data_IF_138989428668
#
_entry.id   IF_138989428668
#
_cell.length_a   1.000
_cell.length_b   1.000
_cell.length_c   1.000
_cell.angle_alpha   90.00
_cell.angle_beta   90.00
_cell.angle_gamma   90.00
#
_symmetry.space_group_name_H-M   'P 1'
#
loop_
_entity.id
_entity.type
_entity.pdbx_description
1 polymer ?
#
# COMPACT_ATOMS: atom_id res chain seq x y z
N UNK A 1 -0.32 14.64 -3.19
CA UNK A 1 1.57 14.30 -3.36
C UNK A 1 1.86 12.79 -3.66
N UNK A 2 2.29 12.62 -4.57
CA UNK A 2 3.00 11.46 -5.26
C UNK A 2 4.43 11.22 -5.14
N UNK A 3 4.67 9.62 -4.37
CA UNK A 3 6.23 9.46 -4.08
C UNK A 3 7.10 9.90 -3.51
N UNK A 4 6.47 10.76 -2.41
CA UNK A 4 6.80 11.99 -1.70
C UNK A 4 6.79 11.43 0.25
N UNK A 5 6.41 9.86 0.06
CA UNK A 5 6.37 9.41 1.43
C UNK A 5 6.37 10.40 2.37
N UNK A 6 7.22 10.58 3.51
CA UNK A 6 7.32 11.05 4.43
C UNK A 6 6.87 12.57 4.95
N UNK A 7 7.24 13.65 3.87
CA UNK A 7 7.11 15.11 3.49
C UNK A 7 5.38 14.80 3.12
N UNK A 8 4.33 13.99 2.95
CA UNK A 8 3.35 13.62 2.71
C UNK A 8 2.56 13.72 3.99
N UNK A 9 3.05 13.20 5.50
CA UNK A 9 2.38 13.16 6.42
C UNK A 9 1.77 14.19 7.34
N UNK A 10 2.57 15.52 7.00
CA UNK A 10 1.72 17.02 7.69
C UNK A 10 0.64 16.86 6.94
N UNK A 11 0.39 16.63 5.63
CA UNK A 11 -0.66 17.18 5.04
C UNK A 11 -1.87 16.04 4.87
N UNK A 12 -1.07 14.83 5.07
CA UNK A 12 -1.94 13.63 4.89
C UNK A 12 -2.89 13.64 6.71
N UNK A 13 -2.24 14.42 7.73
CA UNK A 13 -2.47 14.09 8.76
C UNK A 13 -3.64 15.34 8.79
N UNK A 14 -3.82 16.40 8.36
CA UNK A 14 -4.68 17.37 8.09
C UNK A 14 -5.41 17.33 7.89
N UNK A 15 -5.54 16.71 6.83
CA UNK A 15 -6.73 16.27 5.73
C UNK A 15 -7.13 15.05 6.61
N UNK A 16 -6.91 14.21 7.15
CA UNK A 16 -7.68 13.17 7.68
C UNK A 16 -8.08 13.63 9.51
N UNK A 17 -7.98 15.02 9.62
CA UNK A 17 -8.47 15.55 10.85
C UNK A 17 -9.96 16.25 10.27
N UNK A 18 -10.33 16.56 8.97
CA UNK A 18 -10.91 17.07 8.80
C UNK A 18 -12.63 16.82 9.51
N UNK A 19 -13.79 18.10 9.19
CA UNK A 19 -14.90 16.85 9.41
C UNK A 19 -15.68 16.79 8.16
N UNK A 20 -15.27 17.71 7.09
CA UNK A 20 -15.45 17.35 5.97
C UNK A 20 -15.15 15.72 5.36
N UNK A 21 -16.03 14.58 5.11
CA UNK A 21 -15.93 13.82 4.54
C UNK A 21 -15.26 13.62 3.28
N UNK A 22 -15.41 14.45 2.02
CA UNK A 22 -14.17 15.01 0.94
C UNK A 22 -12.94 15.21 1.62
N UNK A 23 -12.33 15.74 2.49
CA UNK A 23 -10.92 16.27 2.59
C UNK A 23 -10.32 14.63 3.62
N UNK A 24 -11.40 13.98 4.33
CA UNK A 24 -10.43 12.60 4.83
C UNK A 24 -10.55 11.85 3.15
N UNK A 25 -11.35 11.57 2.35
CA UNK A 25 -11.44 11.46 1.27
C UNK A 25 -9.86 11.32 0.50
N UNK A 26 -9.66 12.60 0.55
CA UNK A 26 -8.93 13.21 -0.10
C UNK A 26 -7.28 12.54 0.29
N UNK A 27 -7.62 13.04 1.69
CA UNK A 27 -6.62 12.35 3.11
C UNK A 27 -6.18 10.96 2.64
N UNK A 28 -6.93 9.68 1.97
CA UNK A 28 -6.98 8.52 2.04
C UNK A 28 -5.84 8.57 0.42
N UNK A 29 -6.69 8.69 -0.46
CA UNK A 29 -6.17 9.44 -2.09
C UNK A 29 -4.29 9.74 -2.02
N UNK A 30 -4.05 10.69 -1.02
CA UNK A 30 -3.16 11.36 -0.89
C UNK A 30 -1.60 10.70 -0.26
N UNK A 31 -2.55 10.02 1.29
CA UNK A 31 -1.64 8.49 1.58
C UNK A 31 -0.92 7.73 0.64
N UNK A 32 -2.27 6.82 -0.41
CA UNK A 32 -2.27 5.90 -1.05
C UNK A 32 -0.92 6.70 -2.04
N UNK A 33 -1.32 7.33 -2.97
CA UNK A 33 -0.12 8.13 -3.84
C UNK A 33 1.08 8.05 -3.51
N UNK A 34 1.27 8.21 -1.89
CA UNK A 34 2.87 9.27 -1.24
C UNK A 34 3.23 7.79 -1.13
N UNK A 35 2.72 6.77 -0.95
CA UNK A 35 3.35 5.44 -0.74
C UNK A 35 3.09 4.54 -1.57
N UNK A 36 3.04 4.98 -2.87
CA UNK A 36 2.49 3.95 -3.81
C UNK A 36 3.19 2.76 -4.18
N UNK A 37 3.12 1.34 -4.12
CA UNK A 37 4.05 0.44 -4.46
C UNK A 37 4.95 -0.13 -2.86
N UNK A 38 4.59 0.99 -2.04
CA UNK A 38 6.05 1.04 -0.78
C UNK A 38 6.16 0.07 -0.22
N UNK A 39 4.52 -0.59 0.31
CA UNK A 39 4.28 -1.58 1.23
C UNK A 39 4.34 -1.05 2.46
N UNK A 40 4.57 0.14 2.56
CA UNK A 40 4.84 1.38 3.99
C UNK A 40 3.64 0.70 5.19
N UNK A 41 4.11 -0.44 5.92
CA UNK A 41 3.43 -1.00 7.63
C UNK A 41 2.79 0.26 8.05
N UNK A 42 2.95 1.19 8.13
CA UNK A 42 2.45 2.49 9.20
C UNK A 42 1.39 2.80 8.25
N UNK A 43 1.44 3.24 7.02
CA UNK A 43 0.54 3.50 5.91
C UNK A 43 -0.64 2.30 5.39
N UNK A 44 -0.53 1.35 5.42
CA UNK A 44 -0.89 0.20 5.73
C UNK A 44 -1.97 -0.01 6.69
N UNK A 45 -1.75 0.38 7.71
CA UNK A 45 -2.36 0.02 9.15
C UNK A 45 -3.12 1.43 9.25
N UNK A 46 -2.72 2.45 9.12
CA UNK A 46 -3.62 3.54 8.82
C UNK A 46 -4.71 4.07 8.12
N UNK A 47 -4.22 2.77 6.72
CA UNK A 47 -5.90 2.62 5.66
C UNK A 47 -6.73 1.60 6.21
N UNK A 48 -6.20 0.45 7.02
CA UNK A 48 -6.71 -0.33 7.86
C UNK A 48 -7.90 0.58 8.40
N UNK A 49 -7.14 1.00 9.41
CA UNK A 49 -7.87 1.88 10.41
C UNK A 49 -9.29 2.20 10.28
N UNK A 50 -8.72 3.63 9.19
CA UNK A 50 -9.87 4.03 8.51
C UNK A 50 -10.92 3.25 7.65
N UNK A 51 -10.36 2.63 7.01
CA UNK A 51 -11.29 1.74 6.53
C UNK A 51 -12.75 0.87 7.28
N UNK A 52 -12.20 0.87 8.53
CA UNK A 52 -13.20 0.29 9.69
C UNK A 52 -13.93 1.28 10.68
N UNK A 53 -13.14 2.10 10.63
CA UNK A 53 -13.38 3.28 12.19
C UNK A 53 -14.34 4.19 11.07
N UNK A 54 -14.00 4.92 9.84
CA UNK A 54 -14.62 6.48 9.67
C UNK A 54 -16.24 5.75 9.35
N UNK A 55 -16.78 6.66 10.40
CA UNK A 55 -18.66 6.44 9.74
C UNK A 55 -18.83 7.07 8.08
N UNK A 56 -18.15 7.43 7.15
CA UNK A 56 -18.73 7.58 5.58
C UNK A 56 -18.44 6.99 5.07
N UNK A 57 -19.10 6.15 4.01
CA UNK A 57 -18.74 4.97 3.31
C UNK A 57 -18.00 4.99 1.89
N UNK A 58 -17.60 6.33 1.44
CA UNK A 58 -17.07 6.49 0.65
C UNK A 58 -15.39 6.73 1.29
N UNK A 59 -15.17 7.28 2.21
CA UNK A 59 -13.97 7.39 2.75
C UNK A 59 -13.65 6.06 3.23
N UNK A 60 -14.32 5.44 3.87
CA UNK A 60 -14.03 3.74 4.05
C UNK A 60 -13.78 3.02 2.61
N UNK A 61 -14.11 3.35 1.35
CA UNK A 61 -14.07 3.08 -0.31
C UNK A 61 -13.05 3.32 -0.35
N UNK A 62 -12.70 4.82 -0.46
CA UNK A 62 -10.76 5.30 -0.73
C UNK A 62 -10.07 4.54 0.13
N UNK A 63 -10.24 4.50 1.20
CA UNK A 63 -9.00 3.13 2.36
C UNK A 63 -9.05 1.91 1.91
N UNK A 64 -9.84 1.21 1.37
CA UNK A 64 -9.77 0.39 0.64
C UNK A 64 -9.10 0.18 -0.62
N UNK A 65 -9.43 1.69 -1.25
CA UNK A 65 -8.63 1.36 -2.82
C UNK A 65 -7.39 1.76 -2.44
N UNK A 66 -7.11 2.38 -1.42
CA UNK A 66 -5.42 3.07 -1.24
C UNK A 66 -4.92 1.87 -0.76
N UNK A 67 -5.01 0.60 -0.49
CA UNK A 67 -4.29 -0.35 0.05
C UNK A 67 -3.85 -0.44 -1.41
N UNK A 68 -4.98 -1.10 -2.37
CA UNK A 68 -4.39 -1.65 -3.70
C UNK A 68 -2.99 -1.01 -4.17
N UNK A 69 -3.42 0.73 -4.08
CA UNK A 69 -2.40 1.28 -4.82
C UNK A 69 -0.78 1.11 -3.64
N UNK A 70 -0.74 0.72 -2.22
CA UNK A 70 0.22 0.27 -1.60
C UNK A 70 0.88 -1.07 -2.08
N UNK A 71 0.02 -1.78 -1.90
CA UNK A 71 0.50 -3.44 -2.06
C UNK A 71 0.20 -3.74 -3.72
N UNK A 72 0.32 -2.97 -4.77
CA UNK A 72 0.13 -2.91 -6.18
C UNK A 72 1.82 -4.46 -6.61
N UNK A 73 2.77 -4.05 -6.15
CA UNK A 73 3.97 -4.98 -6.31
C UNK A 73 4.05 -5.92 -5.18
N UNK A 74 3.17 -5.92 -4.34
CA UNK A 74 2.90 -7.26 -3.21
C UNK A 74 2.04 -7.93 -3.65
N UNK A 75 2.10 -8.65 -5.04
CA UNK A 75 1.10 -9.87 -5.33
C UNK A 75 0.31 -10.69 -3.98
N UNK A 76 -0.83 -11.29 -3.89
CA UNK A 76 -0.79 -12.32 -3.51
C UNK A 76 0.05 -13.66 -3.73
N UNK A 77 0.58 -13.66 -2.23
CA UNK A 77 1.97 -14.27 -2.56
C UNK A 77 1.40 -15.99 -2.58
N UNK A 78 1.54 -15.91 -4.12
CA UNK A 78 1.80 -17.58 -4.65
C UNK A 78 3.18 -18.11 -4.27
N UNK A 79 2.94 -18.75 -2.90
CA UNK A 79 4.36 -18.78 -2.38
C UNK A 79 5.19 -18.44 -1.34
N UNK A 80 4.95 -18.27 -0.35
CA UNK A 80 5.56 -17.65 0.73
C UNK A 80 7.11 -18.61 0.50
N UNK A 81 7.76 -19.23 -0.35
CA UNK A 81 9.03 -19.51 -0.53
C UNK A 81 10.06 -18.52 -1.54
N UNK A 82 9.53 -17.69 -1.95
CA UNK A 82 10.28 -17.27 -3.33
C UNK A 82 10.28 -15.41 -3.16
N UNK A 83 10.73 -14.78 -2.69
CA UNK A 83 10.61 -12.98 -2.13
C UNK A 83 10.93 -12.82 -4.17
N UNK A 84 10.29 -11.96 -4.81
CA UNK A 84 9.64 -11.92 -5.79
C UNK A 84 11.17 -10.66 -6.62
N UNK A 85 12.33 -10.47 -5.50
CA UNK A 85 13.78 -10.31 -6.22
C UNK A 85 14.25 -11.19 -6.06
N UNK A 86 13.95 -12.27 -6.28
CA UNK A 86 15.01 -13.76 -6.33
C UNK A 86 14.98 -14.12 -7.63
N UNK A 87 14.08 -13.58 -9.14
CA UNK A 87 14.13 -14.05 -9.77
C UNK A 87 14.87 -13.17 -11.34
N UNK A 88 15.73 -12.58 -10.74
CA UNK A 88 16.59 -12.00 -11.46
C UNK A 88 18.29 -12.26 -11.01
N UNK A 89 18.20 -12.90 -10.11
CA UNK A 89 20.16 -13.76 -10.41
C UNK A 89 20.14 -14.89 -10.81
N UNK A 90 21.10 -15.25 -11.97
CA UNK A 90 21.70 -16.39 -12.31
C UNK A 90 21.29 -17.58 -11.81
N UNK A 91 21.98 -17.36 -10.96
CA UNK A 91 21.95 -18.12 -9.75
C UNK A 91 20.60 -19.23 -9.80
N UNK A 92 19.73 -18.81 -9.55
CA UNK A 92 18.88 -19.40 -8.99
C UNK A 92 18.19 -20.30 -10.00
N UNK A 93 18.35 -19.72 -11.17
CA UNK A 93 17.45 -20.55 -12.22
C UNK A 93 18.36 -21.77 -12.53
N UNK A 94 19.71 -21.88 -12.43
CA UNK A 94 20.06 -23.26 -12.49
C UNK A 94 19.85 -24.27 -11.16
N UNK A 95 19.26 -23.65 -9.80
CA UNK A 95 18.80 -24.31 -9.05
C UNK A 95 17.54 -24.89 -9.15
N UNK A 96 16.73 -24.18 -9.88
CA UNK A 96 15.31 -24.60 -10.42
C UNK A 96 15.43 -25.65 -11.79
N UNK A 97 16.31 -26.00 -12.30
CA UNK A 97 16.52 -26.83 -13.27
C UNK A 97 17.22 -27.92 -12.83
N UNK A 98 17.90 -28.26 -11.55
CA UNK A 98 18.18 -28.87 -11.25
C UNK A 98 17.31 -29.60 -10.36
N UNK A 99 16.10 -29.16 -9.60
CA UNK A 99 14.96 -29.62 -8.98
C UNK A 99 13.86 -30.40 -10.23
N UNK A 100 13.92 -30.18 -10.75
CA UNK A 100 13.04 -31.36 -12.24
C UNK A 100 13.78 -32.20 -12.86
N UNK A 101 14.71 -32.83 -12.48
CA UNK A 101 14.95 -34.07 -12.75
C UNK A 101 14.27 -35.53 -11.21
#
# INVERSE_FOLDING_TARGET
>A
MYGRLEEADPLVTSLCADKDPILRRSGMYTLAMAYCGTGNNQAIRKLLHVAVSDVNDDVRRAAVTGLGFLLFRFGPAKDSRLPIGALRSPVLRDMAHQARV
#
